data_IF_387703244630
#
_entry.id   IF_387703244630
#
_cell.length_a   1.000
_cell.length_b   1.000
_cell.length_c   1.000
_cell.angle_alpha   90.00
_cell.angle_beta   90.00
_cell.angle_gamma   90.00
#
_symmetry.space_group_name_H-M   'P 1'
#
loop_
_entity.id
_entity.type
_entity.pdbx_description
1 polymer ?
#
# COMPACT_ATOMS: atom_id res chain seq x y z
N UNK A 1 -73.41 42.22 34.94
CA UNK A 1 -72.38 42.51 34.24
C UNK A 1 -71.85 41.66 35.60
N UNK A 2 -71.17 40.25 34.60
CA UNK A 2 -70.52 38.94 35.12
C UNK A 2 -69.02 39.38 34.39
N UNK A 3 -67.99 38.97 35.23
CA UNK A 3 -66.46 39.06 35.24
C UNK A 3 -66.46 37.83 34.83
N UNK A 4 -65.88 37.51 33.69
CA UNK A 4 -65.17 35.61 33.62
C UNK A 4 -63.63 35.81 33.70
N UNK A 5 -63.07 34.85 34.60
CA UNK A 5 -61.31 35.38 34.76
C UNK A 5 -60.84 34.63 33.68
N UNK A 6 -59.93 34.94 32.91
CA UNK A 6 -58.79 34.59 32.19
C UNK A 6 -58.01 33.23 32.46
N UNK A 7 -57.76 32.44 32.47
CA UNK A 7 -56.57 30.87 32.33
C UNK A 7 -55.40 30.97 31.31
N UNK A 8 -54.61 31.36 32.04
CA UNK A 8 -53.25 30.75 30.99
C UNK A 8 -52.91 30.14 31.24
N UNK A 9 -53.15 29.21 30.13
CA UNK A 9 -52.24 27.43 30.53
C UNK A 9 -50.68 27.91 29.83
N UNK A 10 -49.63 27.76 30.99
CA UNK A 10 -48.35 28.11 30.32
C UNK A 10 -48.06 26.72 29.93
N UNK A 11 -47.62 26.38 28.40
CA UNK A 11 -47.29 25.27 27.94
C UNK A 11 -45.74 25.20 28.16
N UNK A 12 -45.14 24.38 29.26
CA UNK A 12 -43.92 24.13 29.34
C UNK A 12 -43.37 23.18 27.96
N UNK A 13 -42.72 23.58 26.95
CA UNK A 13 -41.98 22.83 26.43
C UNK A 13 -40.75 22.51 26.94
N UNK A 14 -40.75 21.44 27.38
CA UNK A 14 -39.52 20.39 27.70
C UNK A 14 -38.50 19.73 26.62
N UNK A 15 -37.67 20.51 26.35
CA UNK A 15 -36.67 20.65 25.05
C UNK A 15 -36.49 18.87 25.58
N UNK A 16 -36.93 17.86 25.06
CA UNK A 16 -36.12 16.42 24.95
C UNK A 16 -34.91 16.50 24.74
N UNK A 17 -33.51 16.48 25.01
CA UNK A 17 -32.58 16.12 24.44
C UNK A 17 -32.92 14.73 23.93
N UNK A 18 -32.47 14.81 22.92
CA UNK A 18 -32.97 13.32 21.76
C UNK A 18 -30.79 12.50 22.67
N UNK A 19 -31.26 11.88 23.03
CA UNK A 19 -29.99 10.89 22.75
C UNK A 19 -29.20 10.84 21.89
N UNK A 20 -27.59 11.49 21.63
CA UNK A 20 -26.98 11.37 20.29
C UNK A 20 -26.85 9.79 20.02
N UNK A 21 -27.63 9.32 19.08
CA UNK A 21 -27.22 8.11 18.31
C UNK A 21 -25.76 7.84 18.69
N UNK A 22 -25.04 6.73 19.39
CA UNK A 22 -23.98 6.57 19.71
C UNK A 22 -23.59 5.93 18.33
N UNK A 23 -22.97 6.28 17.60
CA UNK A 23 -22.07 6.11 16.03
C UNK A 23 -22.17 4.26 16.28
N UNK A 24 -22.21 3.68 15.22
CA UNK A 24 -21.81 2.03 15.24
C UNK A 24 -20.19 2.53 15.40
N UNK A 25 -20.17 1.41 16.40
CA UNK A 25 -18.75 1.08 16.99
C UNK A 25 -17.68 0.70 15.66
N UNK A 26 -16.57 1.51 15.61
CA UNK A 26 -15.12 1.61 14.79
C UNK A 26 -14.78 0.37 14.82
N UNK A 27 -14.91 -0.83 13.74
CA UNK A 27 -14.18 -1.48 13.30
C UNK A 27 -13.01 -1.32 13.44
N UNK A 28 -11.83 -2.38 14.25
CA UNK A 28 -10.83 -2.04 14.38
C UNK A 28 -10.17 -3.17 13.26
N UNK A 29 -9.63 -1.72 12.24
CA UNK A 29 -8.86 -2.07 11.19
C UNK A 29 -7.54 -2.84 11.17
N UNK A 30 -7.15 -3.34 11.96
CA UNK A 30 -6.38 -4.19 12.06
C UNK A 30 -6.52 -5.74 12.43
N UNK A 31 -8.01 -6.05 12.37
CA UNK A 31 -8.41 -7.02 12.43
C UNK A 31 -9.56 -7.21 11.09
N UNK A 32 -10.13 -8.88 10.81
CA UNK A 32 -10.48 -9.07 9.27
C UNK A 32 -11.71 -8.12 9.40
N UNK A 33 -11.91 -7.58 8.04
CA UNK A 33 -13.65 -6.60 8.58
C UNK A 33 -14.65 -7.31 7.73
N UNK A 34 -16.01 -6.82 7.77
CA UNK A 34 -17.34 -7.52 8.11
C UNK A 34 -17.64 -8.30 6.78
N UNK A 35 -16.82 -7.78 5.61
CA UNK A 35 -16.90 -8.68 4.51
C UNK A 35 -16.25 -9.71 4.36
N UNK A 36 -16.89 -10.89 3.50
CA UNK A 36 -15.71 -12.23 3.10
C UNK A 36 -15.12 -11.65 1.87
N UNK A 37 -14.30 -12.34 1.41
CA UNK A 37 -12.94 -11.70 0.10
C UNK A 37 -13.53 -12.49 -1.22
N UNK A 38 -14.32 -11.65 -2.35
CA UNK A 38 -14.06 -12.20 -3.41
C UNK A 38 -12.62 -12.62 -3.84
N UNK A 39 -12.45 -12.97 -5.19
CA UNK A 39 -11.12 -12.87 -5.84
C UNK A 39 -11.02 -13.19 -7.12
N UNK A 40 -10.98 -12.69 -8.50
CA UNK A 40 -10.69 -12.55 -9.81
C UNK A 40 -9.43 -11.97 -10.45
N UNK A 41 -9.36 -12.84 -12.12
CA UNK A 41 -8.30 -12.50 -12.31
C UNK A 41 -8.13 -12.34 -13.85
N UNK A 42 -8.11 -11.57 -14.57
CA UNK A 42 -7.75 -11.03 -15.52
C UNK A 42 -6.17 -10.61 -16.44
N UNK A 43 -5.99 -10.64 -17.38
CA UNK A 43 -5.17 -9.83 -18.05
C UNK A 43 -5.51 -9.34 -19.55
N UNK A 44 -5.51 -8.23 -19.30
CA UNK A 44 -5.60 -7.05 -20.14
C UNK A 44 -4.43 -7.01 -20.94
N UNK A 45 -4.79 -6.47 -22.30
CA UNK A 45 -3.53 -6.15 -23.62
C UNK A 45 -3.43 -4.54 -23.76
N UNK A 46 -2.78 -3.86 -22.96
CA UNK A 46 -2.24 -2.51 -23.88
C UNK A 46 -1.63 -2.50 -25.42
N UNK A 47 -2.50 -2.06 -26.52
CA UNK A 47 -2.15 -2.21 -27.72
C UNK A 47 -1.49 -0.86 -28.16
N UNK A 48 -1.63 -0.08 -27.78
CA UNK A 48 -0.90 1.73 -27.57
C UNK A 48 0.71 1.51 -27.20
N UNK A 49 1.26 0.52 -26.23
CA UNK A 49 2.65 0.27 -25.59
C UNK A 49 2.99 -1.09 -25.95
N UNK A 50 4.36 -0.84 -26.50
CA UNK A 50 5.04 -2.80 -27.01
C UNK A 50 5.31 -3.05 -27.51
N UNK A 51 6.07 -3.52 -28.17
CA UNK A 51 5.29 -4.03 -29.66
C UNK A 51 4.22 -4.76 -30.08
N UNK A 52 3.76 -5.65 -31.01
CA UNK A 52 2.97 -5.99 -31.59
C UNK A 52 2.67 -7.56 -30.69
N UNK A 53 1.89 -7.62 -30.04
CA UNK A 53 0.55 -7.14 -30.30
C UNK A 53 -0.20 -5.99 -29.34
N UNK A 54 0.88 -6.09 -28.57
CA UNK A 54 0.69 -4.73 -27.23
C UNK A 54 1.41 -5.28 -25.63
N UNK A 55 1.31 -4.86 -24.69
CA UNK A 55 1.86 -4.83 -23.24
C UNK A 55 1.03 -5.25 -22.91
N UNK A 56 0.78 -7.17 -22.18
CA UNK A 56 -0.16 -7.27 -21.49
C UNK A 56 0.31 -6.94 -20.21
N UNK A 57 -0.77 -6.55 -19.36
CA UNK A 57 -0.82 -6.42 -18.22
C UNK A 57 -2.39 -7.14 -17.04
N UNK A 58 -1.53 -8.47 -16.88
CA UNK A 58 -2.62 -8.67 -15.80
C UNK A 58 -2.57 -7.85 -14.46
N UNK A 59 -4.20 -8.45 -13.99
CA UNK A 59 -4.65 -7.85 -12.58
C UNK A 59 -5.41 -8.76 -11.91
N UNK A 60 -5.40 -8.72 -10.85
CA UNK A 60 -5.72 -9.62 -9.53
C UNK A 60 -6.77 -8.75 -8.97
N UNK A 61 -7.85 -8.80 -8.74
CA UNK A 61 -8.59 -8.03 -8.05
C UNK A 61 -9.21 -8.80 -6.91
N UNK A 62 -9.46 -8.39 -6.20
CA UNK A 62 -10.25 -8.88 -4.34
C UNK A 62 -11.14 -7.81 -3.89
N UNK A 63 -12.52 -8.08 -4.16
CA UNK A 63 -13.80 -7.20 -3.61
C UNK A 63 -14.38 -7.65 -2.49
N UNK A 64 -14.93 -6.88 -2.04
CA UNK A 64 -15.96 -7.45 -0.48
C UNK A 64 -16.94 -8.39 -1.21
N UNK A 65 -17.55 -9.59 -0.25
CA UNK A 65 -18.56 -10.26 -1.04
C UNK A 65 -19.38 -10.46 0.41
N UNK A 66 -20.63 -10.67 0.20
CA UNK A 66 -21.33 -10.86 1.74
C UNK A 66 -21.24 -12.26 1.94
N UNK A 67 -20.72 -12.38 3.20
CA UNK A 67 -20.44 -13.78 3.72
C UNK A 67 -20.90 -14.89 3.60
N UNK A 68 -22.84 -14.87 2.80
CA UNK A 68 -23.48 -15.25 2.96
C UNK A 68 -23.39 -16.04 1.39
N UNK A 69 -22.73 -15.57 0.22
CA UNK A 69 -22.49 -15.35 -0.68
C UNK A 69 -21.43 -16.54 -1.39
N UNK A 70 -20.54 -16.56 0.17
CA UNK A 70 -19.08 -17.59 0.09
C UNK A 70 -19.41 -18.99 0.24
N UNK A 71 -20.19 -19.12 0.85
CA UNK A 71 -20.55 -20.79 1.55
C UNK A 71 -20.79 -21.83 0.25
N UNK A 72 -20.00 -22.27 0.48
CA UNK A 72 -20.14 -23.58 -0.51
C UNK A 72 -18.87 -23.12 -2.27
N UNK A 73 -18.12 -21.95 -2.32
CA UNK A 73 -17.44 -21.12 -3.05
C UNK A 73 -16.36 -21.99 -2.78
N UNK A 74 -15.71 -22.01 -4.55
CA UNK A 74 -14.35 -22.57 -4.51
C UNK A 74 -12.40 -21.34 -4.04
N UNK A 75 -12.55 -22.02 -2.92
CA UNK A 75 -11.63 -21.12 -2.62
C UNK A 75 -10.24 -20.61 -3.65
N UNK A 76 -9.85 -19.06 -3.55
CA UNK A 76 -9.02 -18.87 -4.65
C UNK A 76 -7.24 -19.47 -4.65
N UNK A 77 -7.00 -19.85 -5.71
CA UNK A 77 -5.96 -20.63 -5.73
C UNK A 77 -5.16 -19.65 -6.27
N UNK A 78 -4.28 -18.57 -6.17
CA UNK A 78 -3.49 -17.63 -6.47
C UNK A 78 -2.32 -17.83 -7.20
N UNK A 79 -2.45 -17.96 -8.52
CA UNK A 79 -1.40 -18.50 -9.23
C UNK A 79 -0.36 -17.29 -9.37
N UNK A 80 0.70 -18.42 -9.43
CA UNK A 80 2.40 -18.27 -9.12
C UNK A 80 2.38 -17.10 -10.46
N UNK A 81 2.30 -17.47 -11.59
CA UNK A 81 2.46 -16.63 -12.75
C UNK A 81 1.08 -16.81 -13.63
N UNK A 82 0.49 -15.66 -13.97
CA UNK A 82 -0.65 -15.48 -14.91
C UNK A 82 -0.02 -15.76 -15.97
N UNK A 83 1.18 -15.68 -16.96
CA UNK A 83 1.64 -16.04 -18.21
C UNK A 83 2.37 -17.00 -18.45
N UNK A 84 2.25 -17.63 -17.62
CA UNK A 84 3.41 -18.88 -17.76
C UNK A 84 2.93 -20.45 -17.61
N UNK A 85 1.93 -20.74 -18.94
CA UNK A 85 1.51 -22.22 -18.74
C UNK A 85 2.31 -22.99 -18.28
N UNK A 86 3.78 -22.65 -17.82
CA UNK A 86 4.52 -24.12 -17.51
C UNK A 86 4.58 -24.25 -16.33
N UNK A 87 3.92 -23.92 -15.00
CA UNK A 87 4.14 -24.17 -13.74
C UNK A 87 3.07 -25.53 -13.36
N UNK A 88 3.40 -26.55 -12.96
CA UNK A 88 2.59 -27.50 -12.95
C UNK A 88 1.06 -27.55 -12.26
N UNK A 89 0.07 -27.68 -12.36
CA UNK A 89 -1.15 -27.56 -12.17
C UNK A 89 -0.91 -27.34 -9.87
N UNK A 90 0.02 -27.63 -9.39
CA UNK A 90 0.63 -27.36 -8.17
C UNK A 90 1.06 -26.05 -7.91
N UNK A 91 1.14 -25.44 -8.94
CA UNK A 91 1.43 -24.34 -9.22
C UNK A 91 0.75 -22.75 -8.29
N UNK A 92 -0.26 -23.32 -7.65
CA UNK A 92 -1.30 -22.23 -7.15
C UNK A 92 -0.87 -22.30 -5.75
N UNK A 93 -0.37 -21.37 -5.07
CA UNK A 93 -0.24 -21.24 -3.02
C UNK A 93 -1.44 -21.28 -2.92
N UNK A 94 -1.79 -21.98 -1.69
CA UNK A 94 -3.39 -21.82 -1.12
C UNK A 94 -2.78 -21.30 0.07
N UNK A 95 -3.64 -19.94 0.25
CA UNK A 95 -3.36 -19.44 1.73
C UNK A 95 -3.88 -19.68 2.81
N UNK A 96 -5.02 -20.69 2.98
CA UNK A 96 -5.71 -20.85 4.21
C UNK A 96 -5.33 -20.33 5.38
N UNK A 97 -3.74 -20.80 5.94
CA UNK A 97 -3.50 -21.19 6.83
C UNK A 97 -3.33 -20.19 7.69
N UNK A 98 -3.01 -18.78 6.92
CA UNK A 98 -2.77 -17.49 7.00
C UNK A 98 -3.59 -15.90 6.99
N UNK A 99 -4.48 -16.80 6.47
CA UNK A 99 -6.10 -15.96 7.02
C UNK A 99 -5.83 -14.87 5.51
N UNK A 100 -5.50 -15.73 4.46
CA UNK A 100 -5.53 -14.65 3.24
C UNK A 100 -6.95 -15.16 1.88
N UNK A 101 -7.66 -15.67 3.01
CA UNK A 101 -8.73 -17.11 2.16
C UNK A 101 -9.76 -16.12 1.31
N UNK A 102 -9.90 -15.87 -0.04
CA UNK A 102 -10.56 -15.60 -0.82
C UNK A 102 -12.01 -16.52 -1.55
N UNK A 103 -12.93 -16.26 -2.00
CA UNK A 103 -13.63 -17.32 -2.84
C UNK A 103 -13.53 -16.93 -4.44
N UNK A 104 -13.44 -17.92 -4.96
CA UNK A 104 -13.05 -17.41 -6.65
C UNK A 104 -14.20 -17.37 -7.17
N UNK A 105 -14.31 -16.19 -7.98
CA UNK A 105 -15.32 -15.72 -8.83
C UNK A 105 -16.68 -15.50 -7.76
N UNK A 106 -16.54 -15.20 -6.93
CA UNK A 106 -17.81 -14.81 -6.13
C UNK A 106 -18.64 -14.04 -6.55
N UNK A 107 -19.86 -13.53 -6.53
CA UNK A 107 -20.03 -12.54 -6.79
C UNK A 107 -20.05 -11.05 -5.67
N UNK A 108 -19.70 -9.95 -6.32
CA UNK A 108 -19.63 -8.95 -5.36
C UNK A 108 -20.77 -8.86 -4.41
N UNK A 109 -20.38 -7.59 -3.41
CA UNK A 109 -21.95 -7.15 -2.43
C UNK A 109 -22.80 -6.37 -3.40
N UNK A 110 -23.70 -6.89 -3.76
CA UNK A 110 -25.16 -5.96 -4.38
C UNK A 110 -24.90 -4.73 -4.67
N UNK A 111 -24.46 -4.38 -5.58
CA UNK A 111 -24.49 -2.89 -6.26
C UNK A 111 -25.11 -1.66 -5.82
N UNK A 112 -26.09 -2.00 -4.51
CA UNK A 112 -26.78 -1.05 -4.10
C UNK A 112 -25.49 -0.16 -3.39
N UNK A 113 -24.62 -0.47 -3.36
CA UNK A 113 -23.53 0.40 -2.86
C UNK A 113 -22.06 0.14 -2.69
N UNK A 114 -22.06 0.75 -4.42
CA UNK A 114 -20.31 0.68 -4.80
C UNK A 114 -19.57 0.77 -4.07
N UNK A 115 -18.23 -0.16 -3.84
CA UNK A 115 -17.01 0.31 -3.47
C UNK A 115 -15.69 1.24 -3.80
N UNK A 116 -14.91 2.14 -2.93
CA UNK A 116 -13.56 2.86 -3.70
C UNK A 116 -12.70 1.66 -4.08
N UNK A 117 -11.83 2.21 -5.07
CA UNK A 117 -10.87 1.11 -5.53
C UNK A 117 -9.67 1.21 -5.14
N UNK A 118 -8.97 0.63 -5.01
CA UNK A 118 -7.71 0.80 -4.55
C UNK A 118 -7.09 0.14 -5.60
N UNK A 119 -6.24 0.76 -6.10
CA UNK A 119 -5.04 0.47 -7.79
C UNK A 119 -3.27 0.02 -7.01
N UNK A 120 -3.16 -1.31 -6.68
CA UNK A 120 -2.32 -1.59 -6.60
C UNK A 120 -0.53 -1.77 -6.89
N UNK A 121 0.05 -1.61 -6.88
CA UNK A 121 1.27 -2.16 -7.39
C UNK A 121 2.72 -2.60 -6.55
N UNK A 122 3.14 -4.04 -6.93
CA UNK A 122 4.11 -4.70 -6.05
C UNK A 122 5.06 -4.50 -5.99
N UNK A 123 5.99 -4.66 -5.50
CA UNK A 123 7.50 -4.18 -5.27
C UNK A 123 8.36 -4.65 -6.39
N UNK A 124 9.50 -4.11 -6.89
CA UNK A 124 10.17 -4.62 -8.32
C UNK A 124 10.51 -5.97 -8.02
N UNK A 125 10.14 -6.81 -9.11
CA UNK A 125 10.30 -8.61 -9.43
C UNK A 125 9.22 -9.50 -9.15
N UNK A 126 8.12 -8.35 -8.14
CA UNK A 126 7.35 -8.58 -7.21
C UNK A 126 5.93 -9.25 -7.95
N UNK A 127 5.24 -10.68 -7.95
CA UNK A 127 3.94 -10.59 -7.98
C UNK A 127 2.42 -10.20 -7.52
N UNK A 128 1.64 -10.15 -8.41
CA UNK A 128 0.62 -9.69 -7.30
C UNK A 128 0.20 -10.19 -5.94
N UNK A 129 0.39 -11.50 -5.68
CA UNK A 129 0.03 -12.19 -4.21
C UNK A 129 1.42 -11.55 -3.31
N UNK A 130 2.03 -11.01 -3.69
CA UNK A 130 3.49 -10.63 -2.58
C UNK A 130 2.82 -9.83 -1.68
N UNK A 131 1.28 -8.98 -1.98
CA UNK A 131 0.73 -7.76 -1.17
C UNK A 131 -0.58 -8.71 -0.92
N UNK A 132 -0.98 -9.78 -0.38
CA UNK A 132 -2.01 -10.57 -0.42
C UNK A 132 -2.61 -10.18 0.99
N UNK A 133 -1.84 -9.89 1.94
CA UNK A 133 -2.54 -9.56 3.67
C UNK A 133 -3.10 -8.57 3.33
N UNK A 134 -2.35 -7.26 2.22
CA UNK A 134 -2.72 -5.88 2.46
C UNK A 134 -4.61 -6.03 1.62
N UNK A 135 -4.66 -6.73 0.20
CA UNK A 135 -5.35 -6.77 -0.91
C UNK A 135 -6.99 -7.67 0.36
N UNK A 136 -6.42 -8.73 0.45
CA UNK A 136 -7.14 -9.24 1.55
C UNK A 136 -8.01 -8.23 2.65
N UNK A 137 -7.21 -7.27 3.34
CA UNK A 137 -7.62 -6.97 4.58
C UNK A 137 -8.35 -5.49 3.72
N UNK A 138 -7.88 -4.78 2.72
CA UNK A 138 -8.75 -3.76 2.46
C UNK A 138 -10.47 -4.04 1.95
N UNK A 139 -9.75 -5.30 1.04
CA UNK A 139 -11.16 -5.82 0.64
C UNK A 139 -11.70 -6.33 1.69
N UNK A 140 -11.73 -6.81 2.80
CA UNK A 140 -12.71 -7.51 4.01
C UNK A 140 -13.24 -6.01 4.29
N UNK A 141 -12.69 -4.54 4.18
CA UNK A 141 -13.22 -3.60 5.24
C UNK A 141 -13.92 -2.79 3.47
N UNK A 142 -13.96 -3.37 2.51
CA UNK A 142 -14.97 -2.30 1.77
C UNK A 142 -14.20 -1.92 0.70
N UNK A 143 -13.82 -2.15 -0.13
CA UNK A 143 -12.86 -1.84 -1.14
C UNK A 143 -12.50 -2.77 -1.97
N UNK A 144 -12.56 -2.32 -3.58
CA UNK A 144 -12.10 -3.50 -4.29
C UNK A 144 -10.78 -3.17 -4.61
N UNK A 145 -10.10 -3.74 -4.57
CA UNK A 145 -8.34 -3.83 -5.11
C UNK A 145 -7.74 -4.28 -5.78
N UNK A 146 -7.39 -4.00 -6.71
CA UNK A 146 -6.91 -4.36 -7.65
C UNK A 146 -5.21 -4.12 -7.90
N UNK A 147 -4.75 -5.77 -7.64
CA UNK A 147 -3.32 -5.60 -7.42
C UNK A 147 -2.49 -5.87 -9.15
N UNK A 148 -1.31 -5.42 -9.97
CA UNK A 148 -1.14 -5.85 -11.55
C UNK A 148 -0.27 -6.62 -10.84
N UNK A 149 -0.10 -7.03 -12.21
CA UNK A 149 1.50 -8.05 -12.15
C UNK A 149 2.25 -7.60 -13.41
N UNK A 150 3.14 -6.60 -13.27
CA UNK A 150 4.43 -6.16 -14.44
C UNK A 150 5.31 -6.81 -14.96
N UNK A 151 4.37 -6.79 -16.38
CA UNK A 151 5.14 -7.37 -17.79
C UNK A 151 6.26 -7.09 -17.65
N UNK A 152 7.80 -8.18 -17.60
CA UNK A 152 9.45 -8.04 -18.19
C UNK A 152 10.09 -7.23 -16.73
N UNK A 153 9.32 -7.59 -15.56
CA UNK A 153 9.76 -6.81 -14.13
C UNK A 153 9.02 -8.09 -13.37
N UNK A 154 9.75 -9.40 -13.49
CA UNK A 154 9.58 -10.21 -12.54
C UNK A 154 10.87 -10.84 -12.10
N UNK A 155 11.09 -11.25 -10.58
CA UNK A 155 12.14 -12.25 -10.20
C UNK A 155 11.87 -13.63 -10.50
N UNK A 156 10.26 -14.31 -10.75
CA UNK A 156 10.25 -15.23 -11.26
C UNK A 156 9.30 -15.46 -12.69
N UNK A 157 9.66 -16.32 -13.51
CA UNK A 157 10.89 -17.07 -13.64
C UNK A 157 11.92 -16.31 -14.03
N UNK A 158 12.81 -15.64 -13.53
CA UNK A 158 13.93 -15.27 -13.79
C UNK A 158 13.66 -13.88 -15.02
N UNK A 159 12.44 -13.17 -15.36
CA UNK A 159 12.59 -12.16 -16.45
C UNK A 159 12.74 -11.19 -16.36
N UNK A 160 14.28 -10.70 -15.73
CA UNK A 160 14.13 -9.10 -15.73
C UNK A 160 14.54 -8.84 -17.49
N UNK A 161 13.86 -8.76 -18.30
CA UNK A 161 13.78 -8.18 -19.39
C UNK A 161 13.90 -6.67 -19.39
N UNK A 162 13.09 -5.78 -18.62
CA UNK A 162 12.92 -4.32 -18.18
C UNK A 162 14.66 -4.06 -17.11
N UNK A 163 15.48 -2.77 -17.38
CA UNK A 163 16.23 -2.39 -16.99
C UNK A 163 14.99 -2.05 -15.21
N UNK A 164 15.98 -1.04 -14.32
CA UNK A 164 15.22 -0.70 -13.35
C UNK A 164 14.31 0.62 -14.23
N UNK A 165 14.98 0.90 -14.68
CA UNK A 165 14.58 2.40 -15.12
C UNK A 165 13.36 2.22 -16.00
N UNK A 166 13.00 0.88 -16.84
CA UNK A 166 11.78 0.57 -17.60
C UNK A 166 10.83 0.01 -16.83
N UNK A 167 11.22 -0.66 -15.85
CA UNK A 167 10.29 -1.20 -14.70
C UNK A 167 9.43 0.47 -13.88
N UNK A 168 10.41 1.26 -13.67
CA UNK A 168 9.88 2.73 -13.17
C UNK A 168 8.87 3.11 -14.08
N UNK A 169 9.61 2.99 -14.90
CA UNK A 169 8.56 3.81 -16.60
C UNK A 169 7.37 3.29 -16.66
N UNK A 170 7.15 1.80 -16.66
CA UNK A 170 6.43 1.01 -16.92
C UNK A 170 5.14 0.97 -16.22
N UNK A 171 5.16 1.28 -14.82
CA UNK A 171 4.56 0.74 -13.66
C UNK A 171 3.16 2.16 -13.24
N UNK A 172 3.77 3.42 -13.63
CA UNK A 172 2.43 4.06 -13.09
C UNK A 172 1.53 4.25 -14.87
N UNK A 173 1.79 3.58 -15.93
CA UNK A 173 1.28 3.58 -17.12
C UNK A 173 0.77 2.24 -16.83
N UNK A 174 0.84 1.17 -16.62
CA UNK A 174 0.40 -0.18 -16.49
C UNK A 174 -0.96 0.04 -15.30
N UNK A 175 -0.50 0.89 -14.12
CA UNK A 175 -2.04 1.44 -13.06
C UNK A 175 -2.79 2.51 -13.91
N UNK A 176 -2.60 3.41 -14.58
CA UNK A 176 -3.33 4.01 -15.54
C UNK A 176 -4.44 3.58 -16.52
N UNK A 177 -3.80 2.28 -17.26
CA UNK A 177 -4.24 1.68 -18.14
C UNK A 177 -5.34 0.76 -17.33
N UNK A 178 -4.74 -0.19 -16.25
CA UNK A 178 -5.70 -0.83 -15.66
C UNK A 178 -6.74 -0.14 -14.84
N UNK A 179 -6.97 1.03 -15.08
CA UNK A 179 -8.01 1.97 -14.01
C UNK A 179 -8.81 1.84 -15.07
N UNK A 180 -8.46 2.37 -16.52
CA UNK A 180 -9.47 2.47 -17.69
C UNK A 180 -10.50 1.39 -18.21
N UNK A 181 -9.47 -0.27 -17.77
CA UNK A 181 -9.97 -1.12 -18.14
C UNK A 181 -11.23 -1.48 -17.30
N UNK A 182 -10.81 -1.33 -15.65
CA UNK A 182 -11.46 -1.77 -14.25
C UNK A 182 -12.89 -0.55 -14.33
N UNK A 183 -12.69 0.24 -14.81
CA UNK A 183 -14.14 1.56 -14.86
C UNK A 183 -14.68 1.21 -16.05
N UNK A 184 -14.57 0.76 -17.05
CA UNK A 184 -15.21 0.44 -18.08
C UNK A 184 -15.98 -0.97 -17.59
N UNK A 185 -15.06 -1.99 -17.35
CA UNK A 185 -16.14 -3.63 -16.53
C UNK A 185 -16.92 -2.84 -15.48
N UNK A 186 -16.77 -1.76 -14.83
CA UNK A 186 -17.69 -1.88 -14.24
C UNK A 186 -19.25 -0.97 -14.40
N UNK A 187 -18.96 0.30 -15.79
CA UNK A 187 -19.76 0.04 -16.35
C UNK A 187 -20.89 -0.64 -17.00
N UNK A 188 -20.17 -1.51 -17.46
CA UNK A 188 -20.92 -3.31 -17.85
C UNK A 188 -21.70 -3.99 -16.76
N UNK A 189 -22.90 -4.07 -16.74
CA UNK A 189 -23.93 -4.52 -16.11
C UNK A 189 -23.65 -5.67 -15.79
N UNK A 190 -23.53 -6.94 -16.79
CA UNK A 190 -23.21 -8.24 -16.76
C UNK A 190 -21.37 -8.45 -16.03
N UNK A 191 -20.76 -7.35 -16.15
CA UNK A 191 -19.36 -7.97 -15.78
C UNK A 191 -19.50 -8.38 -14.04
N UNK A 192 -18.42 -8.89 -13.74
CA UNK A 192 -18.43 -9.10 -12.77
C UNK A 192 -18.15 -7.86 -11.75
N UNK A 193 -17.41 -7.35 -11.66
CA UNK A 193 -17.57 -5.72 -11.35
C UNK A 193 -18.43 -4.80 -11.48
N UNK A 194 -19.42 -5.12 -12.07
CA UNK A 194 -20.47 -4.18 -13.10
C UNK A 194 -21.24 -3.51 -11.67
N UNK A 195 -21.26 -1.84 -11.64
CA UNK A 195 -21.53 -0.86 -10.74
C UNK A 195 -21.06 -1.52 -9.25
N UNK A 196 -19.86 -2.78 -9.12
CA UNK A 196 -19.48 -2.60 -8.01
C UNK A 196 -18.26 -1.23 -7.19
N UNK A 197 -17.63 -0.15 -8.40
CA UNK A 197 -16.86 0.57 -8.01
C UNK A 197 -17.20 1.91 -8.39
N UNK A 198 -17.16 2.73 -6.72
CA UNK A 198 -16.97 4.29 -7.10
C UNK A 198 -16.39 4.84 -7.78
N UNK A 199 -16.23 5.05 -9.11
CA UNK A 199 -15.03 5.92 -10.08
C UNK A 199 -14.45 7.30 -9.46
N UNK A 200 -15.40 7.83 -8.59
CA UNK A 200 -15.00 9.32 -7.91
C UNK A 200 -13.99 9.04 -6.72
N UNK A 201 -13.92 8.03 -6.25
CA UNK A 201 -12.97 7.35 -5.34
C UNK A 201 -11.95 5.87 -5.50
N UNK A 202 -10.93 6.90 -5.44
CA UNK A 202 -9.65 5.73 -6.16
C UNK A 202 -8.70 6.31 -5.66
N UNK A 203 -7.82 5.32 -5.13
CA UNK A 203 -6.77 5.55 -4.53
C UNK A 203 -5.39 4.89 -5.32
N UNK A 204 -4.56 5.12 -5.51
CA UNK A 204 -3.37 4.53 -6.08
C UNK A 204 -2.53 4.13 -4.81
N UNK A 205 -1.70 2.54 -4.67
CA UNK A 205 -1.12 2.22 -3.60
C UNK A 205 0.02 1.59 -4.01
N UNK A 206 0.69 1.09 -3.06
CA UNK A 206 1.96 0.25 -3.86
C UNK A 206 3.28 -0.02 -2.58
N UNK A 207 3.94 -0.93 -2.78
CA UNK A 207 4.87 -1.04 -2.18
C UNK A 207 6.60 -1.38 -2.75
N UNK A 208 7.18 -1.05 -2.38
CA UNK A 208 8.71 -0.24 -2.99
C UNK A 208 8.80 0.17 -3.85
N UNK A 209 8.96 -0.49 -5.07
CA UNK A 209 9.03 0.31 -6.71
C UNK A 209 7.55 0.71 -6.88
N UNK A 210 6.22 -0.30 -6.33
CA UNK A 210 5.05 0.07 -6.50
C UNK A 210 4.81 0.84 -5.96
N UNK A 211 5.15 1.57 -4.51
CA UNK A 211 5.04 2.61 -3.87
C UNK A 211 5.09 3.87 -4.71
N UNK A 212 6.75 3.80 -5.19
CA UNK A 212 7.24 4.64 -6.19
C UNK A 212 5.71 5.24 -7.82
N UNK A 213 6.03 3.93 -7.72
CA UNK A 213 4.78 4.29 -9.41
C UNK A 213 3.24 4.81 -8.68
N UNK A 214 2.54 4.52 -7.18
CA UNK A 214 1.31 4.98 -6.51
C UNK A 214 2.03 6.60 -6.80
N UNK A 215 3.26 6.89 -5.99
CA UNK A 215 3.20 8.43 -5.98
C UNK A 215 3.88 9.35 -7.34
N UNK A 216 4.01 8.72 -8.47
CA UNK A 216 3.47 8.95 -9.97
C UNK A 216 2.93 9.29 -10.60
N UNK A 217 2.12 8.14 -10.39
CA UNK A 217 0.41 8.55 -10.47
C UNK A 217 -0.52 8.91 -9.94
N UNK A 218 -0.24 9.45 -8.54
CA UNK A 218 -1.12 10.45 -7.97
C UNK A 218 -0.09 11.98 -8.02
N UNK A 219 0.81 11.93 -8.71
CA UNK A 219 0.97 13.51 -8.87
C UNK A 219 2.37 13.81 -8.90
N UNK A 220 3.33 12.72 -8.43
CA UNK A 220 4.94 13.19 -8.56
C UNK A 220 5.19 12.66 -9.85
N UNK A 221 6.99 13.99 -10.72
CA UNK A 221 7.25 13.57 -11.37
C UNK A 221 7.95 12.59 -12.21
N UNK A 222 8.67 12.36 -13.25
CA UNK A 222 9.62 11.05 -13.25
C UNK A 222 10.88 11.57 -14.22
N UNK A 223 11.16 12.80 -14.21
CA UNK A 223 12.29 13.29 -14.37
C UNK A 223 13.99 12.60 -14.02
N UNK A 224 13.56 12.38 -12.28
CA UNK A 224 14.38 12.22 -11.71
C UNK A 224 15.29 10.72 -12.12
N UNK A 225 13.98 9.98 -12.64
CA UNK A 225 14.37 8.55 -12.96
C UNK A 225 15.56 8.24 -14.35
N UNK A 226 16.11 9.41 -14.73
CA UNK A 226 16.50 9.33 -15.94
C UNK A 226 18.49 9.90 -15.30
N UNK A 227 17.99 10.94 -13.94
CA UNK A 227 19.32 11.28 -13.38
C UNK A 227 19.96 9.89 -12.70
N UNK A 228 19.19 9.49 -11.78
CA UNK A 228 19.85 7.71 -10.90
C UNK A 228 19.96 6.96 -12.03
N UNK A 229 19.59 6.93 -12.89
CA UNK A 229 19.56 5.30 -13.98
C UNK A 229 19.99 5.88 -14.89
N UNK A 230 21.43 6.79 -15.25
CA UNK A 230 21.97 7.37 -16.27
C UNK A 230 21.80 6.40 -17.58
N UNK A 231 22.87 5.12 -17.26
CA UNK A 231 22.83 4.37 -17.95
C UNK A 231 22.03 3.14 -18.83
N UNK A 232 20.57 2.90 -18.36
CA UNK A 232 20.01 2.19 -18.05
C UNK A 232 18.36 2.66 -18.50
N UNK A 233 18.59 4.25 -18.60
CA UNK A 233 17.21 5.11 -18.98
C UNK A 233 16.77 5.67 -20.23
N UNK A 234 17.54 4.84 -21.17
CA UNK A 234 17.45 5.62 -23.24
C UNK A 234 15.86 4.85 -23.30
N UNK A 235 15.03 5.96 -23.51
CA UNK A 235 13.48 5.26 -24.08
C UNK A 235 12.55 5.41 -22.70
N UNK A 236 13.14 5.46 -21.47
CA UNK A 236 12.48 5.70 -20.29
C UNK A 236 12.34 6.94 -19.44
N UNK A 237 12.60 8.20 -20.11
CA UNK A 237 12.32 9.29 -19.53
C UNK A 237 11.26 10.22 -19.85
N UNK A 238 11.00 11.04 -18.82
CA UNK A 238 9.87 12.10 -19.87
C UNK A 238 8.57 12.31 -18.78
N UNK A 239 8.45 13.47 -18.74
CA UNK A 239 7.12 13.65 -17.47
C UNK A 239 6.18 12.59 -18.16
N UNK A 240 5.27 12.32 -16.73
CA UNK A 240 3.93 11.63 -16.06
C UNK A 240 3.31 12.25 -15.89
N UNK A 241 1.98 12.59 -16.56
CA UNK A 241 0.75 12.93 -16.17
C UNK A 241 -0.07 12.30 -15.23
N UNK A 242 -0.10 13.09 -14.18
CA UNK A 242 -0.60 12.56 -12.95
C UNK A 242 -2.16 12.03 -13.35
N UNK A 243 -2.67 10.93 -12.83
CA UNK A 243 -3.66 10.54 -12.92
C UNK A 243 -4.45 11.17 -12.35
N UNK A 244 -6.10 12.45 -12.90
CA UNK A 244 -6.81 12.93 -11.72
C UNK A 244 -7.94 12.28 -11.57
N UNK A 245 -7.71 11.26 -11.51
CA UNK A 245 -9.12 10.18 -10.94
C UNK A 245 -8.17 9.81 -9.43
N UNK A 246 -7.03 9.78 -9.37
CA UNK A 246 -6.31 9.03 -8.00
C UNK A 246 -6.86 10.61 -6.60
N UNK A 247 -7.34 10.19 -5.69
CA UNK A 247 -7.36 10.74 -4.58
C UNK A 247 -6.98 10.77 -3.47
N UNK A 248 -6.46 9.62 -3.48
CA UNK A 248 -5.27 9.68 -2.02
C UNK A 248 -4.35 8.39 -2.59
N UNK A 249 -3.21 9.06 -2.06
CA UNK A 249 -1.85 7.48 -2.04
C UNK A 249 -1.81 7.04 -0.55
N UNK A 250 -1.16 5.46 -0.74
CA UNK A 250 -0.80 4.85 0.28
C UNK A 250 0.76 3.61 -0.12
N UNK A 251 1.68 4.40 0.61
CA UNK A 251 2.52 3.85 -0.11
C UNK A 251 3.65 3.02 1.17
N UNK A 252 3.87 1.77 0.75
CA UNK A 252 4.74 0.93 1.77
C UNK A 252 5.94 1.04 1.76
N UNK A 253 7.22 1.40 2.33
CA UNK A 253 7.94 1.12 2.46
C UNK A 253 8.48 1.59 0.41
N UNK A 254 7.98 3.10 0.03
CA UNK A 254 8.57 3.07 -1.36
C UNK A 254 9.92 3.53 -1.82
N UNK A 255 10.20 3.11 -2.87
CA UNK A 255 11.26 3.60 -4.00
C UNK A 255 11.27 4.70 -3.68
N UNK A 256 11.48 5.80 -2.99
CA UNK A 256 11.08 7.28 -2.78
C UNK A 256 12.72 7.78 -3.23
N UNK A 257 13.60 7.30 -2.89
CA UNK A 257 15.03 8.09 -3.44
C UNK A 257 15.13 8.01 -5.46
N UNK A 258 14.08 7.48 -6.26
CA UNK A 258 13.86 7.77 -7.35
C UNK A 258 13.34 8.97 -7.34
N UNK A 259 12.92 9.95 -6.66
CA UNK A 259 11.96 10.86 -6.82
C UNK A 259 12.52 12.24 -5.59
N UNK A 260 13.37 13.19 -6.89
CA UNK A 260 13.25 14.16 -6.05
C UNK A 260 12.63 15.30 -5.78
N UNK A 261 12.81 16.37 -4.68
CA UNK A 261 12.12 17.19 -3.62
C UNK A 261 10.95 17.50 -4.53
N UNK A 262 11.58 18.78 -5.29
CA UNK A 262 10.48 18.99 -6.53
C UNK A 262 9.48 18.46 -6.64
N UNK A 263 9.76 17.16 -7.50
CA UNK A 263 8.73 15.90 -7.88
C UNK A 263 7.56 15.29 -7.06
N UNK A 264 7.81 15.21 -5.59
CA UNK A 264 7.39 14.55 -4.59
C UNK A 264 6.42 16.15 -3.85
N UNK A 265 7.05 17.23 -4.24
CA UNK A 265 5.99 18.36 -3.91
C UNK A 265 5.30 18.95 -4.94
N UNK A 266 5.05 18.14 -5.91
CA UNK A 266 4.06 18.38 -7.06
C UNK A 266 2.64 17.36 -6.31
N UNK A 267 2.79 16.40 -5.38
CA UNK A 267 1.60 15.52 -5.22
C UNK A 267 1.03 16.86 -4.22
N UNK A 268 -0.47 16.56 -4.64
CA UNK A 268 -1.74 17.30 -4.05
C UNK A 268 -2.81 16.13 -3.69
N UNK A 269 -3.02 15.34 -3.49
CA UNK A 269 -3.70 14.52 -3.04
C UNK A 269 -3.24 14.22 -1.24
N UNK A 270 -3.85 13.44 -0.25
CA UNK A 270 -3.58 13.04 0.57
C UNK A 270 -2.91 11.92 0.69
N UNK A 271 -1.99 11.74 1.49
CA UNK A 271 -1.24 10.52 1.30
C UNK A 271 -0.65 10.19 2.79
N UNK A 272 -0.60 8.65 2.60
CA UNK A 272 0.36 7.92 4.02
C UNK A 272 0.85 7.50 3.98
N UNK A 273 2.37 7.25 4.14
CA UNK A 273 3.85 6.62 3.63
C UNK A 273 3.87 5.94 4.87
N UNK A 274 4.24 4.62 4.73
CA UNK A 274 4.65 3.58 5.77
C UNK A 274 6.12 3.12 5.76
N UNK A 275 6.60 3.35 6.60
CA UNK A 275 8.34 3.15 6.40
C UNK A 275 8.85 2.30 7.95
N UNK A 276 9.83 1.09 7.15
CA UNK A 276 10.51 0.76 8.21
C UNK A 276 11.43 1.42 8.56
N UNK A 277 11.82 0.97 9.78
CA UNK A 277 13.92 1.16 10.39
C UNK A 277 14.61 1.09 9.40
N UNK A 278 14.65 0.18 9.12
CA UNK A 278 16.14 -0.27 8.36
C UNK A 278 15.26 -0.58 7.09
N UNK A 279 16.14 0.25 6.30
CA UNK A 279 16.54 -0.27 4.45
C UNK A 279 17.26 -1.14 4.20
N UNK A 280 16.81 -1.93 3.37
CA UNK A 280 17.55 -3.14 2.12
C UNK A 280 18.89 -1.87 1.09
N UNK A 281 18.25 -0.26 1.28
CA UNK A 281 18.59 0.62 0.18
C UNK A 281 19.32 1.45 1.37
N UNK A 282 19.54 1.22 2.58
CA UNK A 282 20.52 1.82 3.32
C UNK A 282 21.76 0.88 3.72
N UNK A 283 21.28 -0.10 3.13
CA UNK A 283 22.51 -1.35 3.40
C UNK A 283 23.44 -0.91 2.22
N UNK A 284 22.91 0.19 0.89
CA UNK A 284 23.67 0.28 -0.32
C UNK A 284 24.09 1.33 -0.11
N UNK A 285 23.86 2.36 0.73
CA UNK A 285 24.07 3.72 1.13
C UNK A 285 23.31 4.51 0.91
N UNK A 286 21.66 4.57 0.57
CA UNK A 286 20.91 5.37 0.80
C UNK A 286 20.69 5.55 2.04
N UNK A 287 20.65 7.40 2.25
CA UNK A 287 20.50 7.93 3.26
C UNK A 287 19.03 8.14 4.40
N UNK A 288 19.23 7.65 5.78
CA UNK A 288 17.82 7.34 6.21
C UNK A 288 16.82 8.47 6.35
N UNK A 289 17.82 9.77 5.73
CA UNK A 289 16.31 11.02 5.52
C UNK A 289 15.37 10.49 4.02
N UNK A 290 16.17 10.10 3.30
CA UNK A 290 15.19 9.81 2.45
C UNK A 290 13.64 9.35 2.73
N UNK A 291 13.66 8.31 3.85
CA UNK A 291 12.48 8.02 4.45
C UNK A 291 11.42 9.12 4.70
N UNK A 292 12.09 10.17 5.14
CA UNK A 292 11.10 11.10 6.05
C UNK A 292 10.40 11.95 4.74
N UNK A 293 11.25 12.05 3.99
CA UNK A 293 11.14 13.63 2.53
C UNK A 293 9.93 13.52 1.69
N UNK A 294 9.43 11.85 1.45
CA UNK A 294 8.23 11.69 0.91
C UNK A 294 7.14 12.84 1.98
N UNK A 295 6.85 12.20 2.70
CA UNK A 295 6.22 13.13 3.89
C UNK A 295 6.55 14.12 3.73
N UNK A 296 7.72 15.18 4.03
CA UNK A 296 7.86 16.37 4.31
C UNK A 296 7.69 17.41 2.67
N UNK A 297 8.03 16.67 1.65
CA UNK A 297 7.83 17.06 0.67
C UNK A 297 6.46 17.16 0.15
N UNK A 298 5.66 16.31 0.28
CA UNK A 298 4.64 15.98 0.08
C UNK A 298 3.62 17.39 0.41
N UNK A 299 3.06 17.81 -0.90
CA UNK A 299 1.88 19.14 -0.49
C UNK A 299 0.43 18.49 -0.18
N UNK A 300 -0.24 17.39 -0.72
CA UNK A 300 -1.72 17.09 -0.42
C UNK A 300 -1.27 16.74 1.21
N UNK A 301 -2.61 17.32 1.64
CA UNK A 301 -3.04 17.41 2.83
C UNK A 301 -4.54 16.47 3.21
N UNK A 302 -4.50 15.92 4.30
CA UNK A 302 -3.49 15.21 5.05
C UNK A 302 -2.34 14.60 5.02
N UNK A 303 -1.15 14.83 5.08
CA UNK A 303 0.28 14.05 4.84
C UNK A 303 0.41 12.97 6.01
N UNK A 304 0.57 11.87 6.19
CA UNK A 304 0.68 10.88 7.72
C UNK A 304 2.10 10.01 7.15
N UNK A 305 2.98 9.67 8.01
CA UNK A 305 4.23 8.83 8.03
C UNK A 305 3.89 7.97 9.12
N UNK A 306 4.33 6.64 8.82
CA UNK A 306 3.99 5.69 9.98
C UNK A 306 5.44 4.76 9.85
N UNK A 307 5.96 5.10 11.01
CA UNK A 307 7.68 4.29 10.73
C UNK A 307 7.31 3.07 11.94
N UNK A 308 7.41 2.22 11.54
CA UNK A 308 7.97 0.97 12.02
C UNK A 308 9.21 -0.04 13.10
N UNK A 309 9.27 0.17 13.76
CA UNK A 309 10.64 -0.09 14.60
C UNK A 309 10.41 -1.96 14.54
N UNK A 310 12.03 -2.12 14.43
CA UNK A 310 12.79 -3.73 14.17
C UNK A 310 11.61 -4.03 12.66
N UNK A 311 11.28 -3.30 11.98
CA UNK A 311 11.33 -3.79 10.66
C UNK A 311 12.46 -3.35 9.34
N UNK A 312 12.40 -4.28 8.47
CA UNK A 312 13.21 -4.16 7.39
C UNK A 312 12.41 -3.74 6.07
N UNK A 313 12.87 -3.98 5.03
CA UNK A 313 12.09 -3.59 3.71
C UNK A 313 11.23 -5.01 3.29
N UNK A 314 11.49 -6.16 3.70
CA UNK A 314 10.74 -7.54 3.22
C UNK A 314 9.60 -7.28 4.08
N UNK A 315 9.31 -6.57 5.79
CA UNK A 315 8.23 -6.74 6.71
C UNK A 315 6.75 -6.03 6.01
N UNK A 316 6.95 -5.27 5.10
CA UNK A 316 5.41 -4.81 4.34
C UNK A 316 5.48 -5.90 2.87
N UNK A 317 5.94 -7.07 2.94
CA UNK A 317 4.99 -7.88 1.89
C UNK A 317 4.86 -9.07 2.42
N UNK A 318 4.34 -9.89 1.67
CA UNK A 318 4.19 -11.36 2.08
C UNK A 318 5.07 -12.24 1.54
N UNK A 319 6.09 -11.97 0.83
CA UNK A 319 7.27 -12.79 0.38
C UNK A 319 7.61 -14.17 1.10
N UNK A 320 7.94 -13.62 2.40
CA UNK A 320 8.73 -14.26 3.62
C UNK A 320 7.66 -15.69 4.03
N UNK A 321 6.37 -15.25 3.75
CA UNK A 321 5.10 -16.67 4.49
C UNK A 321 5.39 -17.25 2.42
N UNK A 322 5.17 -16.67 1.34
CA UNK A 322 5.58 -17.06 0.41
C UNK A 322 6.80 -18.36 0.17
N UNK A 323 7.96 -17.64 0.83
CA UNK A 323 8.94 -18.31 0.53
C UNK A 323 9.14 -19.65 1.69
N UNK A 324 8.47 -19.23 2.65
CA UNK A 324 8.21 -20.85 3.30
C UNK A 324 7.01 -22.26 2.78
N UNK A 325 6.22 -21.38 1.57
CA UNK A 325 5.26 -22.20 1.43
C UNK A 325 5.91 -23.29 -0.05
N UNK A 326 6.45 -21.86 -0.78
CA UNK A 326 7.36 -22.58 -1.75
C UNK A 326 8.88 -23.92 -1.62
N UNK A 327 9.13 -23.79 -0.29
CA UNK A 327 10.26 -24.47 0.58
C UNK A 327 9.63 -25.48 0.66
N UNK A 328 8.48 -25.81 1.31
CA UNK A 328 7.67 -27.16 1.57
C UNK A 328 7.09 -27.83 0.12
N UNK A 329 6.98 -27.80 -0.90
CA UNK A 329 7.02 -28.04 -2.40
C UNK A 329 8.63 -28.58 -3.06
N UNK A 330 8.77 -29.56 -3.01
CA UNK A 330 10.52 -30.34 -3.55
C UNK A 330 10.23 -29.63 -4.99
N UNK A 331 8.95 -30.05 -5.71
CA UNK A 331 8.92 -29.37 -6.99
C UNK A 331 9.12 -27.82 -7.77
N UNK A 332 8.64 -27.22 -6.60
CA UNK A 332 9.32 -25.88 -6.38
C UNK A 332 10.65 -25.23 -6.39
N UNK A 333 11.16 -25.83 -5.17
CA UNK A 333 12.41 -25.98 -5.38
C UNK A 333 13.61 -26.56 -5.89
N UNK A 334 12.93 -27.66 -6.59
CA UNK A 334 13.59 -28.06 -8.30
C UNK A 334 13.92 -27.01 -8.93
N UNK A 335 12.47 -25.94 -9.25
CA UNK A 335 12.46 -25.41 -9.89
C UNK A 335 13.17 -23.89 -9.64
N UNK A 336 13.22 -23.35 -8.33
CA UNK A 336 13.89 -22.38 -7.84
C UNK A 336 14.49 -22.48 -6.35
N UNK A 337 15.93 -23.15 -7.05
CA UNK A 337 17.08 -23.68 -5.92
C UNK A 337 17.02 -22.20 -4.70
N UNK A 338 16.89 -21.53 -5.14
CA UNK A 338 17.13 -20.42 -4.61
C UNK A 338 16.37 -20.03 -3.24
N UNK A 339 15.21 -21.03 -3.31
CA UNK A 339 14.41 -20.72 -2.04
C UNK A 339 14.80 -21.66 -1.21
N UNK A 340 15.19 -22.59 -1.10
CA UNK A 340 16.36 -23.16 -0.38
C UNK A 340 17.68 -22.84 0.87
N UNK A 341 17.97 -21.72 -0.03
CA UNK A 341 19.39 -20.39 0.19
C UNK A 341 18.77 -20.05 1.63
N UNK A 342 19.41 -20.94 2.83
CA UNK A 342 19.15 -20.42 4.05
C UNK A 342 19.39 -18.62 4.42
N UNK A 343 20.60 -18.41 3.89
CA UNK A 343 21.67 -17.36 4.29
C UNK A 343 20.49 -15.86 3.33
N UNK A 344 20.30 -16.29 2.04
CA UNK A 344 18.89 -15.39 1.46
C UNK A 344 17.98 -15.02 2.29
N UNK A 345 17.22 -16.42 2.27
CA UNK A 345 16.07 -16.27 3.44
C UNK A 345 16.43 -15.69 4.66
N UNK A 346 17.29 -15.57 5.11
CA UNK A 346 17.33 -14.86 6.48
C UNK A 346 17.81 -13.76 6.34
N UNK A 347 18.56 -13.32 5.21
CA UNK A 347 19.06 -11.85 4.70
C UNK A 347 17.41 -11.39 4.88
N UNK A 348 16.21 -11.93 3.58
CA UNK A 348 15.57 -11.43 3.44
C UNK A 348 14.27 -11.00 4.31
N UNK A 349 14.23 -12.15 5.25
CA UNK A 349 12.76 -12.20 6.13
C UNK A 349 13.12 -12.60 7.93
N UNK A 350 14.34 -12.83 8.16
CA UNK A 350 14.39 -12.84 9.37
C UNK A 350 15.32 -11.16 10.01
N UNK A 351 15.87 -10.76 9.10
CA UNK A 351 16.48 -9.54 8.95
C UNK A 351 18.35 -10.00 10.48
N UNK A 352 18.73 -8.55 10.37
CA UNK A 352 19.60 -9.01 11.52
C UNK A 352 19.09 -8.63 13.04
N UNK A 353 19.99 -8.71 14.29
CA UNK A 353 19.45 -8.42 15.09
C UNK A 353 18.76 -7.17 15.43
N UNK A 354 18.45 -6.18 14.48
CA UNK A 354 18.02 -5.23 14.84
C UNK A 354 16.79 -4.74 14.14
N UNK A 355 16.45 -5.81 13.14
CA UNK A 355 15.18 -6.12 12.29
C UNK A 355 14.53 -7.20 12.74
N UNK A 356 14.03 -7.51 13.97
CA UNK A 356 13.28 -8.74 14.40
C UNK A 356 12.10 -8.66 14.19
N UNK A 357 11.33 -7.99 13.93
CA UNK A 357 9.70 -7.78 13.68
C UNK A 357 9.39 -8.31 12.07
N UNK A 358 8.84 -9.66 12.34
CA UNK A 358 8.58 -10.51 10.94
C UNK A 358 7.30 -9.85 10.13
N UNK A 359 7.06 -10.07 9.16
CA UNK A 359 5.60 -9.48 8.26
C UNK A 359 4.36 -9.69 8.65
N UNK A 360 4.01 -10.86 9.63
CA UNK A 360 3.52 -11.50 10.09
C UNK A 360 2.92 -10.37 10.93
N UNK A 361 3.95 -9.83 11.82
CA UNK A 361 3.67 -8.31 12.86
C UNK A 361 3.14 -7.36 12.59
N UNK A 362 4.73 -6.82 11.48
CA UNK A 362 4.31 -5.57 10.72
C UNK A 362 3.00 -5.14 9.55
N UNK A 363 3.30 -6.46 8.72
CA UNK A 363 1.71 -6.21 8.28
C UNK A 363 0.28 -5.81 8.42
N UNK A 364 -0.18 -6.54 9.91
CA UNK A 364 -1.42 -6.19 10.32
C UNK A 364 -1.32 -4.58 10.86
N UNK A 365 -0.21 -3.95 11.45
CA UNK A 365 -0.19 -2.88 11.53
C UNK A 365 -0.14 -1.89 10.58
N UNK A 366 0.66 -2.30 9.83
CA UNK A 366 0.69 -1.19 8.90
C UNK A 366 -0.75 -1.16 7.75
N UNK A 367 -1.67 -2.32 7.59
CA UNK A 367 -2.94 -2.58 7.16
C UNK A 367 -3.88 -2.01 8.06
N UNK A 368 -3.86 -1.83 9.14
CA UNK A 368 -4.42 -1.16 10.17
C UNK A 368 -4.76 0.35 9.91
N UNK A 369 -3.31 0.83 9.62
CA UNK A 369 -3.11 2.42 9.31
C UNK A 369 -3.51 3.09 7.78
N UNK A 370 -3.47 1.45 6.75
CA UNK A 370 -3.98 2.10 5.44
C UNK A 370 -5.45 1.84 5.63
N UNK A 371 -6.05 0.67 6.05
CA UNK A 371 -7.42 0.76 6.13
C UNK A 371 -7.94 2.36 7.01
N UNK A 372 -7.31 2.97 7.95
CA UNK A 372 -8.13 3.98 8.90
C UNK A 372 -7.88 4.98 7.78
N UNK A 373 -6.74 5.26 7.01
CA UNK A 373 -6.70 6.32 6.01
C UNK A 373 -7.26 6.25 5.08
N UNK A 374 -7.72 4.97 4.13
CA UNK A 374 -8.40 5.43 3.19
C UNK A 374 -9.98 5.27 3.82
N UNK A 375 -10.33 4.94 4.86
CA UNK A 375 -11.53 5.15 5.42
C UNK A 375 -12.05 6.67 5.88
N UNK A 376 -10.85 7.48 6.12
CA UNK A 376 -11.03 8.60 6.25
C UNK A 376 -11.21 9.58 5.49
N UNK A 377 -10.13 9.41 4.37
CA UNK A 377 -10.16 10.41 3.24
C UNK A 377 -10.52 10.09 2.00
N UNK A 378 -10.99 8.68 1.54
CA UNK A 378 -11.47 8.31 0.68
C UNK A 378 -12.92 7.71 0.66
N UNK A 379 -13.32 7.13 1.33
CA UNK A 379 -14.57 6.30 2.14
C UNK A 379 -15.24 7.77 2.39
N UNK A 380 -14.63 8.21 3.37
CA UNK A 380 -15.40 9.59 4.06
C UNK A 380 -15.79 8.82 5.34
N UNK A 381 -16.07 7.74 6.16
CA UNK A 381 -16.59 6.94 6.71
C UNK A 381 -15.92 7.40 8.19
N UNK A 382 -16.69 8.10 9.25
CA UNK A 382 -16.75 8.77 10.48
C UNK A 382 -16.06 7.61 11.72
N UNK A 383 -15.02 8.23 12.59
CA UNK A 383 -14.32 7.63 13.53
C UNK A 383 -12.86 7.33 13.43
N UNK A 384 -12.54 6.81 11.98
CA UNK A 384 -11.75 6.32 12.05
C UNK A 384 -10.22 6.97 11.97
N UNK A 385 -10.92 8.64 11.81
CA UNK A 385 -9.78 9.26 11.62
C UNK A 385 -8.87 9.69 13.17
N UNK A 386 -9.42 9.48 14.11
CA UNK A 386 -9.08 9.02 15.85
C UNK A 386 -7.94 8.46 16.16
N UNK A 387 -7.76 7.47 14.70
CA UNK A 387 -6.38 6.56 14.99
C UNK A 387 -5.15 6.94 13.94
N UNK A 388 -5.86 8.11 13.13
CA UNK A 388 -4.51 8.71 12.96
C UNK A 388 -4.16 10.08 13.05
N UNK A 389 -3.51 9.90 14.53
CA UNK A 389 -3.05 10.70 15.30
C UNK A 389 -1.96 9.84 16.13
N UNK A 390 -0.78 11.09 16.21
CA UNK A 390 0.21 11.02 17.11
C UNK A 390 0.03 10.08 18.23
N UNK A 391 -1.00 10.70 19.21
CA UNK A 391 -1.27 10.38 20.66
C UNK A 391 -2.18 9.30 20.80
N UNK A 392 -2.97 8.60 19.41
CA UNK A 392 -3.63 7.50 19.49
C UNK A 392 -2.18 6.20 19.53
N UNK A 393 -1.09 6.55 18.10
CA UNK A 393 -0.54 5.94 18.19
C UNK A 393 0.53 5.28 19.41
N UNK A 394 0.61 6.51 19.89
CA UNK A 394 1.65 6.61 21.06
C UNK A 394 0.69 5.22 22.60
N UNK A 395 -0.31 5.77 22.62
CA UNK A 395 -1.11 4.88 23.19
C UNK A 395 -1.47 3.21 23.08
N UNK A 396 -1.47 3.11 22.05
CA UNK A 396 -1.91 1.72 21.18
C UNK A 396 -0.69 1.12 20.50
N UNK A 397 0.13 1.43 20.25
CA UNK A 397 1.10 0.58 19.45
C UNK A 397 2.65 1.06 19.23
N UNK A 398 3.05 -0.11 20.73
CA UNK A 398 4.36 0.16 20.99
C UNK A 398 5.74 0.17 19.85
N UNK A 399 5.34 -0.45 18.23
CA UNK A 399 6.29 -0.68 17.40
C UNK A 399 6.25 0.90 16.49
N UNK A 400 5.25 1.95 16.33
CA UNK A 400 5.23 2.55 16.00
C UNK A 400 5.36 3.76 16.35
N UNK A 401 5.99 4.69 15.62
CA UNK A 401 5.95 6.57 15.43
C UNK A 401 5.34 6.79 14.07
N UNK A 402 4.34 7.99 14.97
CA UNK A 402 3.34 8.48 14.06
C UNK A 402 3.64 10.05 13.71
N UNK A 403 3.85 10.36 12.49
CA UNK A 403 3.85 11.90 12.31
C UNK A 403 2.41 12.32 11.06
N UNK A 404 1.87 13.86 11.62
CA UNK A 404 1.17 14.08 10.30
C UNK A 404 1.27 15.29 10.43
N UNK A 405 0.73 15.95 8.47
CA UNK A 405 0.88 17.42 8.31
C UNK A 405 0.05 17.27 7.54
N UNK A 406 -0.97 18.52 8.48
CA UNK A 406 -2.13 18.81 7.74
C UNK A 406 -2.49 20.02 7.10
N UNK A 407 -1.27 20.89 7.00
CA UNK A 407 -1.18 22.26 6.15
C UNK A 407 -0.20 22.26 5.31
N UNK A 408 -0.36 22.66 4.04
CA UNK A 408 0.75 22.97 3.15
C UNK A 408 1.62 23.89 3.86
N UNK A 409 2.76 23.24 3.82
CA UNK A 409 4.30 23.97 3.25
C UNK A 409 4.35 25.11 2.57
N UNK A 410 4.39 26.21 2.08
CA UNK A 410 4.40 27.00 1.37
C UNK A 410 6.41 27.00 0.85
N UNK A 411 7.01 26.62 2.08
CA UNK A 411 8.41 26.92 1.81
C UNK A 411 8.96 25.48 1.69
N UNK A 412 8.35 24.27 1.17
CA UNK A 412 8.78 23.25 1.31
C UNK A 412 9.35 22.81 0.02
N UNK A 413 9.31 23.71 -1.31
CA UNK A 413 9.79 23.73 -2.44
C UNK A 413 10.98 24.03 -2.84
N UNK A 414 11.41 24.87 -1.52
CA UNK A 414 12.35 25.76 -1.35
C UNK A 414 13.43 24.98 -0.08
N UNK A 415 13.00 24.45 0.40
CA UNK A 415 13.62 23.99 1.69
C UNK A 415 14.99 23.15 1.02
N UNK A 416 16.00 23.47 0.78
CA UNK A 416 17.07 22.47 0.42
C UNK A 416 17.37 22.31 2.16
N UNK A 417 17.52 20.68 2.47
CA UNK A 417 17.81 20.14 3.85
C UNK A 417 19.14 19.96 4.07
N UNK A 418 19.94 21.46 3.30
CA UNK A 418 21.07 21.38 3.39
C UNK A 418 21.63 21.51 4.74
N UNK A 419 20.46 21.70 5.64
CA UNK A 419 21.25 22.03 7.17
C UNK A 419 20.89 21.03 7.91
N UNK A 420 21.29 19.69 7.45
CA UNK A 420 21.62 18.14 8.17
C UNK A 420 20.79 18.01 9.23
N UNK A 421 19.30 18.74 9.39
CA UNK A 421 18.39 17.55 10.49
C UNK A 421 18.16 16.53 10.34
N UNK A 422 19.15 15.54 11.06
CA UNK A 422 18.94 14.39 10.49
C UNK A 422 18.34 13.74 11.86
N UNK A 423 16.89 12.83 11.55
CA UNK A 423 16.39 11.89 12.55
C UNK A 423 17.43 10.72 12.88
N UNK A 424 18.13 10.61 13.52
CA UNK A 424 18.58 9.76 13.79
C UNK A 424 17.38 9.09 15.45
N UNK A 425 17.35 8.31 14.44
CA UNK A 425 15.89 6.86 15.19
C UNK A 425 16.91 6.07 15.98
N UNK A 426 16.92 6.08 17.55
CA UNK A 426 17.90 5.06 18.14
C UNK A 426 16.25 4.03 18.54
N UNK A 427 16.48 2.55 18.60
CA UNK A 427 15.47 1.92 18.87
C UNK A 427 14.98 2.01 19.98
N UNK A 428 13.44 2.41 20.02
CA UNK A 428 13.06 2.31 21.19
C UNK A 428 13.02 1.51 22.60
N UNK A 429 13.98 1.83 23.48
CA UNK A 429 13.68 1.06 24.68
C UNK A 429 12.64 0.86 25.45
N UNK A 430 11.45 -0.08 25.95
CA UNK A 430 10.78 0.30 26.88
C UNK A 430 10.91 1.18 27.73
N UNK A 431 10.50 2.36 27.99
CA UNK A 431 10.69 2.95 29.25
C UNK A 431 11.61 4.47 28.50
N UNK A 432 11.72 4.41 27.34
CA UNK A 432 12.54 5.86 27.28
C UNK A 432 11.73 6.87 26.10
N UNK A 433 11.57 8.01 27.18
CA UNK A 433 10.50 9.25 27.03
C UNK A 433 11.81 9.83 25.72
N UNK A 434 11.13 10.54 24.87
CA UNK A 434 11.42 11.25 23.88
C UNK A 434 12.75 10.77 22.99
N UNK A 435 11.79 10.66 21.32
CA UNK A 435 13.01 11.13 20.59
C UNK A 435 13.70 12.24 20.45
N UNK A 436 15.37 12.31 20.46
CA UNK A 436 15.79 13.31 20.73
C UNK A 436 16.13 13.42 18.82
N UNK A 437 16.31 14.51 18.81
CA UNK A 437 16.87 15.23 17.33
C UNK A 437 18.29 15.36 17.70
N UNK A 438 19.23 14.14 17.02
CA UNK A 438 20.31 14.41 17.46
C UNK A 438 21.45 15.29 15.62
N UNK A 439 21.75 16.54 16.24
CA UNK A 439 22.53 16.97 15.17
C UNK A 439 24.05 17.09 15.29
N UNK A 440 24.38 15.59 14.94
CA UNK A 440 25.64 15.33 14.72
C UNK A 440 26.10 14.18 13.66
N UNK A 441 26.23 14.88 12.06
CA UNK A 441 26.64 14.35 11.14
C UNK A 441 27.67 12.97 11.33
N UNK A 442 28.83 13.49 12.05
CA UNK A 442 29.59 12.41 12.31
C UNK A 442 29.44 11.11 13.31
N UNK A 443 28.38 11.26 13.67
CA UNK A 443 27.87 9.64 14.13
C UNK A 443 27.04 8.76 13.55
N UNK A 444 26.88 9.16 12.04
CA UNK A 444 26.56 8.40 10.55
C UNK A 444 27.78 7.36 10.23
N UNK A 445 28.72 7.69 10.93
CA UNK A 445 29.98 6.99 10.24
C UNK A 445 30.21 5.93 11.24
N UNK A 446 29.63 5.14 12.11
CA UNK A 446 29.74 3.95 13.56
C UNK A 446 29.12 2.54 12.84
N UNK A 447 28.25 3.21 11.85
CA UNK A 447 27.88 1.52 11.63
C UNK A 447 29.27 0.58 11.13
N UNK A 448 28.66 -0.80 11.31
CA UNK A 448 30.16 -1.72 10.67
C UNK A 448 30.00 -2.00 9.21
N UNK A 449 30.01 -1.29 8.39
CA UNK A 449 30.65 -1.59 6.85
C UNK A 449 31.36 -2.60 6.52
N UNK A 450 30.78 -3.68 6.44
CA UNK A 450 31.35 -4.96 6.38
C UNK A 450 31.01 -5.78 5.58
N UNK A 451 30.18 -5.28 4.09
CA UNK A 451 29.97 -6.06 2.68
C UNK A 451 30.61 -5.74 1.67
N UNK A 452 31.26 -6.05 1.69
CA UNK A 452 32.13 -6.38 -0.25
C UNK A 452 30.74 -6.59 -1.12
N UNK A 453 30.57 -6.52 -2.13
CA UNK A 453 30.19 -6.89 -2.84
C UNK A 453 30.53 -7.37 -4.12
N UNK A 454 30.55 -8.64 -4.51
CA UNK A 454 31.71 -9.31 -5.58
C UNK A 454 30.51 -9.32 -6.68
#
# INVERSE_FOLDING_TARGET
MKTFPMWLLGVVLTAGMMPALAGSPVLDPGQKGPYAVGFATDTILDESRGPPPGRLVPVYVWYPVDPADVDGAARANYPMDPFWGYVPAKSSLVFEDYGFDAAYDAPPVSSKKPFPLVIFSPGWGGAAWHNVSTATRLASHGFVVAVLYHYGDRVWPWEFRSPLAGAAWHRPRDMSFALDVLLMANDMPEHLLGGAIRPDQVAAAGYSLGGYAAMVLGGAGEDNVCKVFPSSSRGFCGPTDPDPRIKAIVSFSPASFILDWSELAQIRVPTLVVNEEWSLLSAVGADPAEFARPHAAIQGKPSYRVDLFGTNHNSFCDSCEFFSLMRADPDIVALVPSVDDDDLINFLCVGDQWTSTPSTVAMPIANKYAVAFLKTVLAREPGYQDMLTPGWALKRESLVEFFVTEKRNPNAVTADYGDGQFYLYFPHQPGSEQARGVKDPSAASALPLGFTLH
#
